data_IF_734373849460
#
_entry.id   IF_734373849460
#
_cell.length_a   1.000
_cell.length_b   1.000
_cell.length_c   1.000
_cell.angle_alpha   90.00
_cell.angle_beta   90.00
_cell.angle_gamma   90.00
#
_symmetry.space_group_name_H-M   'P 1'
#
loop_
_entity.id
_entity.type
_entity.pdbx_description
1 polymer ?
#
# COMPACT_ATOMS: atom_id res chain seq x y z
N UNK A 1 19.17 -27.47 62.76
CA UNK A 1 18.10 -26.99 61.87
C UNK A 1 18.43 -25.32 61.89
N UNK A 2 19.71 -25.06 60.98
CA UNK A 2 19.84 -25.18 59.40
C UNK A 2 18.87 -23.72 58.83
N UNK A 3 19.82 -23.47 57.95
CA UNK A 3 19.32 -22.06 57.37
C UNK A 3 19.95 -20.12 57.85
N UNK A 4 20.93 -20.48 57.75
CA UNK A 4 21.47 -19.38 56.43
C UNK A 4 21.87 -18.25 55.79
N UNK A 5 22.25 -17.32 56.11
CA UNK A 5 22.90 -15.88 55.58
C UNK A 5 23.11 -15.57 54.99
N UNK A 6 22.87 -15.25 53.71
CA UNK A 6 23.60 -14.99 52.32
C UNK A 6 24.04 -13.58 52.58
N UNK A 7 25.51 -13.80 52.38
CA UNK A 7 26.34 -12.56 52.13
C UNK A 7 26.23 -12.86 50.53
N UNK A 8 26.29 -11.63 49.51
CA UNK A 8 26.52 -11.25 48.31
C UNK A 8 27.75 -10.53 48.31
N UNK A 9 29.25 -11.06 48.15
CA UNK A 9 30.23 -10.73 47.79
C UNK A 9 30.41 -10.30 46.38
N UNK A 10 30.17 -9.23 45.54
CA UNK A 10 30.70 -9.23 44.35
C UNK A 10 32.37 -8.90 44.59
N UNK A 11 32.87 -9.62 43.32
CA UNK A 11 34.39 -9.88 43.08
C UNK A 11 34.73 -8.72 41.89
N UNK A 12 35.26 -7.72 42.32
CA UNK A 12 35.71 -6.40 41.29
C UNK A 12 37.39 -7.20 41.66
N UNK A 13 37.85 -7.85 39.96
CA UNK A 13 39.52 -8.12 39.64
C UNK A 13 39.36 -8.75 38.60
N UNK A 14 39.86 -8.01 37.51
CA UNK A 14 40.84 -8.43 36.44
C UNK A 14 40.03 -7.44 35.17
N UNK A 15 40.87 -5.81 34.97
CA UNK A 15 41.45 -5.54 33.92
C UNK A 15 42.28 -4.43 34.22
N UNK A 16 43.41 -5.03 33.38
CA UNK A 16 45.04 -4.37 33.52
C UNK A 16 45.35 -4.62 31.88
N UNK A 17 45.89 -3.24 31.24
CA UNK A 17 45.83 -3.10 30.23
C UNK A 17 47.30 -3.90 29.36
N UNK A 18 46.96 -3.43 27.79
CA UNK A 18 47.38 -3.76 26.36
C UNK A 18 47.77 -2.61 25.88
N UNK A 19 48.75 -2.26 25.42
CA UNK A 19 49.56 -1.04 24.98
C UNK A 19 50.20 -1.24 23.46
N UNK A 20 49.59 -0.64 22.73
CA UNK A 20 50.24 -0.53 21.16
C UNK A 20 50.67 -1.68 20.27
N UNK A 21 50.25 -1.37 19.04
CA UNK A 21 51.07 -1.26 17.82
C UNK A 21 50.27 -0.52 16.72
N UNK A 22 50.61 0.31 16.37
CA UNK A 22 51.12 0.31 14.67
C UNK A 22 49.71 0.69 13.56
N UNK A 23 49.22 1.50 13.22
CA UNK A 23 49.88 2.78 11.92
C UNK A 23 49.41 2.36 10.46
N UNK A 24 48.53 2.50 10.12
CA UNK A 24 48.34 3.02 8.69
C UNK A 24 47.33 3.63 8.25
N UNK A 25 47.87 5.49 8.50
CA UNK A 25 47.06 6.31 7.74
C UNK A 25 47.12 6.47 6.03
N UNK A 26 46.17 6.11 5.81
CA UNK A 26 46.59 6.18 3.76
C UNK A 26 46.05 7.49 3.62
N UNK A 27 47.07 8.36 2.75
CA UNK A 27 47.06 9.47 1.69
C UNK A 27 45.55 9.23 0.82
N UNK A 28 44.68 10.62 1.43
CA UNK A 28 44.50 11.05 0.66
C UNK A 28 44.84 12.64 0.13
N UNK A 29 45.80 12.69 -1.30
CA UNK A 29 46.53 14.14 -1.52
C UNK A 29 45.30 14.90 -2.12
N UNK A 30 45.36 15.84 -1.66
CA UNK A 30 44.91 17.17 -2.11
C UNK A 30 45.28 17.27 -3.51
N UNK A 31 44.08 18.07 -4.48
CA UNK A 31 44.17 18.53 -5.63
C UNK A 31 43.30 19.72 -5.70
N UNK A 32 43.75 20.62 -5.81
CA UNK A 32 43.38 21.98 -6.04
C UNK A 32 43.84 22.07 -7.32
N UNK A 33 43.20 22.81 -8.57
CA UNK A 33 43.57 23.15 -9.62
C UNK A 33 42.53 24.19 -9.15
N UNK A 34 42.54 25.42 -9.38
CA UNK A 34 42.23 27.05 -9.62
C UNK A 34 41.69 27.10 -11.37
N UNK A 35 40.41 27.72 -11.87
CA UNK A 35 40.22 28.45 -12.63
C UNK A 35 39.39 29.34 -12.69
N UNK A 36 39.97 30.48 -12.25
CA UNK A 36 39.17 31.65 -12.35
C UNK A 36 39.36 32.39 -13.83
N UNK A 37 38.23 32.70 -14.09
CA UNK A 37 37.71 33.98 -15.62
C UNK A 37 36.61 34.20 -15.35
N UNK A 38 35.89 35.12 -14.87
CA UNK A 38 35.82 36.85 -15.25
C UNK A 38 35.12 36.76 -17.27
N UNK A 39 33.76 36.96 -16.81
CA UNK A 39 33.26 37.88 -17.67
C UNK A 39 31.64 38.33 -17.53
N UNK A 40 32.01 39.66 -17.39
CA UNK A 40 31.07 40.52 -16.68
C UNK A 40 30.88 41.11 -18.41
N UNK A 41 28.95 41.27 -18.66
CA UNK A 41 28.92 42.26 -19.55
C UNK A 41 27.35 42.85 -19.11
N UNK A 42 27.77 44.02 -19.45
CA UNK A 42 26.56 45.75 -19.04
C UNK A 42 25.24 44.77 -18.99
N UNK A 43 23.96 45.77 -17.97
CA UNK A 43 22.74 46.21 -18.91
C UNK A 43 22.95 47.05 -19.90
N UNK A 44 22.15 46.73 -20.71
CA UNK A 44 22.03 47.77 -21.47
C UNK A 44 20.39 47.92 -21.72
N UNK A 45 19.54 49.33 -20.85
CA UNK A 45 18.87 50.72 -21.24
C UNK A 45 18.07 50.40 -22.62
N UNK A 46 17.00 50.15 -23.35
CA UNK A 46 16.39 50.69 -24.30
C UNK A 46 14.87 50.72 -23.56
N UNK A 47 14.37 52.30 -24.32
CA UNK A 47 12.95 52.61 -24.43
C UNK A 47 12.29 52.47 -25.73
N UNK A 48 11.11 52.66 -25.48
CA UNK A 48 10.48 52.53 -26.49
C UNK A 48 9.56 50.72 -26.81
N UNK A 49 8.64 50.54 -26.98
CA UNK A 49 7.13 51.22 -27.82
C UNK A 49 5.92 50.39 -27.63
N UNK A 50 5.22 51.34 -27.33
CA UNK A 50 3.70 51.42 -27.42
C UNK A 50 3.16 50.51 -28.67
N UNK A 51 2.51 49.59 -28.43
CA UNK A 51 1.74 48.68 -29.83
C UNK A 51 0.76 48.27 -28.66
N UNK A 52 -0.49 48.70 -29.81
CA UNK A 52 -1.95 48.72 -29.18
C UNK A 52 -2.34 47.02 -30.21
N UNK A 53 -2.27 46.24 -29.93
CA UNK A 53 -2.79 44.76 -30.18
C UNK A 53 -4.73 44.84 -29.92
N UNK A 54 -5.23 45.39 -30.95
CA UNK A 54 -6.58 44.87 -31.50
C UNK A 54 -7.21 43.10 -30.69
N UNK A 55 -8.04 43.35 -30.15
CA UNK A 55 -8.94 41.66 -29.25
C UNK A 55 -9.79 41.94 -30.27
N UNK A 56 -9.43 40.71 -31.44
CA UNK A 56 -9.59 40.35 -32.51
C UNK A 56 -10.85 38.90 -31.40
N UNK A 57 -12.63 39.10 -31.86
CA UNK A 57 -13.38 37.99 -31.42
C UNK A 57 -13.02 36.74 -31.48
N UNK A 58 -12.76 35.79 -30.88
CA UNK A 58 -12.57 34.25 -30.94
C UNK A 58 -14.03 34.02 -31.51
N UNK A 59 -14.42 33.84 -32.66
CA UNK A 59 -15.87 33.40 -32.54
C UNK A 59 -16.02 31.95 -31.79
N UNK A 60 -17.22 31.98 -31.35
CA UNK A 60 -17.66 30.65 -30.48
C UNK A 60 -18.16 29.57 -31.80
N UNK A 61 -17.32 28.82 -31.83
CA UNK A 61 -17.14 27.14 -32.28
C UNK A 61 -18.72 26.86 -31.80
N UNK A 62 -19.78 27.03 -32.00
CA UNK A 62 -21.07 25.91 -31.83
C UNK A 62 -20.52 24.14 -31.45
N UNK A 63 -20.79 23.82 -30.07
CA UNK A 63 -20.57 23.03 -29.40
C UNK A 63 -21.77 21.87 -30.19
N UNK A 64 -21.43 21.14 -31.08
CA UNK A 64 -22.48 19.42 -30.93
C UNK A 64 -22.99 18.94 -30.14
N UNK A 65 -24.18 19.09 -29.98
CA UNK A 65 -24.75 18.16 -28.68
C UNK A 65 -24.57 16.57 -28.61
N UNK A 66 -24.14 16.28 -27.27
CA UNK A 66 -23.88 14.85 -26.94
C UNK A 66 -24.86 13.89 -26.86
N UNK A 67 -26.21 14.18 -27.83
CA UNK A 67 -27.04 13.36 -27.81
C UNK A 67 -26.70 12.30 -29.49
N UNK A 68 -25.73 12.55 -29.69
CA UNK A 68 -25.70 11.41 -31.20
C UNK A 68 -25.11 9.81 -30.54
N UNK A 69 -24.35 10.39 -29.72
CA UNK A 69 -23.55 8.85 -29.01
C UNK A 69 -24.70 7.82 -28.27
N UNK A 70 -25.59 8.49 -27.64
CA UNK A 70 -26.76 8.18 -27.08
C UNK A 70 -27.35 7.02 -28.13
N UNK A 71 -28.13 7.33 -28.95
CA UNK A 71 -28.88 7.11 -30.08
C UNK A 71 -28.10 5.60 -30.75
N UNK A 72 -26.68 5.89 -30.93
CA UNK A 72 -25.89 4.68 -31.64
C UNK A 72 -25.92 3.36 -30.76
N UNK A 73 -26.23 3.52 -29.58
CA UNK A 73 -25.64 2.73 -28.52
C UNK A 73 -27.22 1.68 -28.32
N UNK A 74 -28.52 2.65 -28.56
CA UNK A 74 -29.83 1.83 -28.77
C UNK A 74 -30.28 0.75 -29.75
N UNK A 75 -29.64 1.25 -31.33
CA UNK A 75 -30.05 0.93 -32.14
C UNK A 75 -29.25 -0.51 -32.36
N UNK A 76 -27.93 -0.65 -31.75
CA UNK A 76 -27.63 -2.36 -31.60
C UNK A 76 -28.50 -3.25 -30.50
N UNK A 77 -29.26 -2.76 -29.61
CA UNK A 77 -29.93 -3.51 -28.98
C UNK A 77 -31.64 -3.58 -29.38
N UNK A 78 -31.89 -3.73 -30.72
CA UNK A 78 -32.86 -3.99 -31.74
C UNK A 78 -33.37 -4.88 -32.17
N UNK A 79 -32.01 -5.64 -32.77
CA UNK A 79 -32.18 -6.81 -33.86
C UNK A 79 -31.54 -8.43 -33.34
N UNK A 80 -32.20 -8.96 -32.53
CA UNK A 80 -31.83 -10.21 -32.77
C UNK A 80 -33.36 -11.05 -33.36
N UNK A 81 -33.12 -12.09 -33.99
CA UNK A 81 -34.05 -12.87 -34.33
C UNK A 81 -34.61 -14.06 -33.29
N UNK A 82 -35.60 -14.19 -33.04
CA UNK A 82 -36.36 -15.35 -31.95
C UNK A 82 -36.00 -16.98 -32.66
N UNK A 83 -34.66 -17.22 -32.03
CA UNK A 83 -34.81 -18.74 -32.01
C UNK A 83 -34.48 -19.07 -30.78
N UNK A 84 -34.76 -20.86 -30.59
CA UNK A 84 -34.97 -21.66 -30.00
C UNK A 84 -34.21 -21.47 -28.51
N UNK A 85 -34.58 -21.80 -27.31
CA UNK A 85 -34.45 -22.13 -25.92
C UNK A 85 -33.02 -23.43 -26.18
N UNK A 86 -31.98 -23.01 -26.07
CA UNK A 86 -30.84 -24.04 -25.70
C UNK A 86 -30.15 -23.04 -24.87
N UNK A 87 -30.17 -23.74 -23.28
CA UNK A 87 -29.55 -23.56 -22.59
C UNK A 87 -27.80 -23.24 -22.57
N UNK A 88 -27.64 -22.30 -22.84
CA UNK A 88 -26.17 -21.78 -23.36
C UNK A 88 -25.33 -21.75 -21.89
N UNK A 89 -24.80 -23.02 -21.19
CA UNK A 89 -23.90 -22.41 -20.51
C UNK A 89 -22.98 -21.42 -20.62
N UNK A 90 -22.64 -20.43 -19.47
CA UNK A 90 -22.32 -19.28 -19.81
C UNK A 90 -20.35 -19.46 -19.68
N UNK A 91 -19.70 -18.64 -20.79
CA UNK A 91 -18.35 -18.90 -21.10
C UNK A 91 -17.46 -18.60 -19.84
N UNK A 92 -17.92 -19.00 -18.92
CA UNK A 92 -16.77 -18.03 -17.85
C UNK A 92 -15.61 -19.04 -17.23
N UNK A 93 -15.61 -20.61 -17.63
CA UNK A 93 -14.98 -21.14 -16.90
C UNK A 93 -13.56 -21.32 -18.15
N UNK A 94 -13.16 -20.42 -17.80
CA UNK A 94 -11.31 -21.41 -18.29
C UNK A 94 -10.03 -20.57 -17.43
N UNK A 95 -10.24 -20.65 -16.10
CA UNK A 95 -9.01 -20.97 -15.67
C UNK A 95 -8.62 -22.25 -15.03
N UNK A 96 -7.83 -22.75 -15.62
CA UNK A 96 -7.10 -23.97 -15.26
C UNK A 96 -6.99 -24.48 -13.77
N UNK A 97 -8.51 -25.00 -12.87
CA UNK A 97 -8.23 -25.26 -11.90
C UNK A 97 -8.34 -26.57 -11.62
N UNK A 98 -8.03 -27.64 -12.19
CA UNK A 98 -7.81 -28.55 -12.18
C UNK A 98 -6.07 -29.17 -11.51
N UNK A 99 -6.08 -28.81 -10.38
CA UNK A 99 -5.42 -29.94 -9.38
C UNK A 99 -5.28 -29.75 -7.94
N UNK A 100 -6.12 -28.19 -7.79
CA UNK A 100 -6.29 -27.61 -6.20
C UNK A 100 -7.85 -28.77 -5.45
N UNK A 101 -7.92 -30.06 -5.37
CA UNK A 101 -8.24 -30.48 -4.56
C UNK A 101 -8.20 -30.10 -2.81
N UNK A 102 -9.00 -28.58 -2.86
CA UNK A 102 -8.66 -28.32 -1.35
C UNK A 102 -9.17 -29.33 -0.58
N UNK A 103 -8.40 -29.92 0.15
CA UNK A 103 -8.59 -30.91 1.15
C UNK A 103 -9.51 -29.60 2.42
N UNK A 104 -10.92 -30.41 2.26
CA UNK A 104 -12.01 -29.64 3.33
C UNK A 104 -11.96 -30.12 4.26
N UNK A 105 -10.36 -30.19 4.48
CA UNK A 105 -9.84 -30.21 6.19
C UNK A 105 -10.24 -29.19 7.12
N UNK A 106 -11.34 -30.15 8.11
CA UNK A 106 -12.55 -29.43 8.88
C UNK A 106 -11.34 -28.46 10.08
N UNK A 107 -11.21 -27.39 9.47
CA UNK A 107 -10.82 -25.93 10.39
C UNK A 107 -12.49 -26.22 11.13
N UNK A 108 -12.89 -27.33 11.85
CA UNK A 108 -13.94 -27.13 12.82
C UNK A 108 -14.04 -25.88 13.60
N UNK A 109 -14.73 -25.19 14.30
CA UNK A 109 -14.76 -24.03 14.31
C UNK A 109 -15.16 -23.62 15.55
N UNK A 110 -14.18 -24.17 16.52
CA UNK A 110 -13.90 -24.15 18.13
C UNK A 110 -13.03 -22.87 18.67
N UNK A 111 -13.58 -21.88 17.38
CA UNK A 111 -12.98 -20.77 17.94
C UNK A 111 -14.04 -19.76 18.45
N UNK A 112 -14.30 -20.42 20.05
CA UNK A 112 -15.02 -19.49 20.41
C UNK A 112 -14.57 -18.83 21.78
N UNK A 113 -12.64 -18.37 21.04
CA UNK A 113 -11.99 -17.65 21.58
C UNK A 113 -12.73 -15.95 21.72
N UNK A 114 -13.86 -16.01 22.63
CA UNK A 114 -14.34 -14.66 22.76
C UNK A 114 -13.06 -14.08 23.83
N UNK A 115 -12.32 -13.14 22.57
CA UNK A 115 -11.21 -12.09 23.25
C UNK A 115 -11.28 -11.15 23.71
N UNK A 116 -12.14 -11.67 25.23
CA UNK A 116 -11.94 -11.00 26.47
C UNK A 116 -10.50 -10.28 26.70
N UNK A 117 -10.78 -9.11 25.64
CA UNK A 117 -9.65 -7.61 25.94
C UNK A 117 -9.76 -6.96 27.89
N UNK A 118 -10.55 -7.71 28.49
CA UNK A 118 -10.29 -6.95 29.57
C UNK A 118 -8.61 -6.59 30.22
N UNK A 119 -9.34 -5.52 29.63
CA UNK A 119 -8.14 -4.56 30.07
C UNK A 119 -8.15 -4.07 31.75
N UNK A 120 -7.19 -4.89 32.51
CA UNK A 120 -7.36 -4.90 34.03
C UNK A 120 -7.07 -3.59 34.46
N UNK A 121 -8.40 -3.09 34.54
CA UNK A 121 -8.73 -2.00 35.55
C UNK A 121 -8.87 -1.99 36.83
N UNK A 122 -7.62 -2.05 37.18
CA UNK A 122 -7.47 -1.63 38.57
C UNK A 122 -7.57 -0.24 38.58
N UNK A 123 -8.75 -0.02 39.33
CA UNK A 123 -9.27 1.45 39.95
C UNK A 123 -9.90 0.74 41.10
N UNK A 124 -9.70 0.19 42.25
CA UNK A 124 -9.89 0.25 43.25
C UNK A 124 -9.25 1.30 44.46
N UNK A 125 -9.60 2.27 44.28
CA UNK A 125 -9.28 3.29 46.10
C UNK A 125 -10.27 4.12 46.44
N UNK A 126 -10.92 3.16 47.29
CA UNK A 126 -11.89 4.16 48.24
C UNK A 126 -10.61 4.49 49.34
N UNK A 127 -11.22 5.49 49.66
CA UNK A 127 -11.13 6.03 51.71
C UNK A 127 -9.48 6.46 51.94
N UNK A 128 -8.41 6.91 52.47
CA UNK A 128 -9.24 7.98 53.19
C UNK A 128 -8.13 9.39 53.48
N UNK A 129 -8.57 10.87 54.00
CA UNK A 129 -8.12 11.72 54.34
C UNK A 129 -6.47 11.37 54.74
N UNK A 130 -5.19 12.51 54.41
CA UNK A 130 -4.05 12.61 55.26
C UNK A 130 -3.95 13.98 54.60
N UNK A 131 -3.96 14.60 55.55
CA UNK A 131 -3.31 16.01 54.79
C UNK A 131 -1.83 16.27 55.54
N UNK A 132 -0.96 16.35 54.05
CA UNK A 132 0.20 16.87 53.77
C UNK A 132 0.21 17.10 52.20
N UNK A 133 0.17 18.65 52.50
CA UNK A 133 0.39 19.76 50.93
C UNK A 133 1.84 19.13 50.64
N UNK A 134 1.72 17.89 50.14
CA UNK A 134 3.06 17.79 49.50
C UNK A 134 2.36 18.54 47.97
N UNK A 135 3.42 19.11 47.15
CA UNK A 135 2.67 20.11 46.10
C UNK A 135 3.06 18.87 45.24
N UNK A 136 2.59 17.87 44.76
CA UNK A 136 2.61 17.17 43.51
C UNK A 136 2.23 17.84 42.24
N UNK A 137 3.48 18.56 41.67
CA UNK A 137 3.38 18.83 40.37
C UNK A 137 2.86 17.56 39.54
N UNK A 138 1.94 18.04 39.18
CA UNK A 138 1.80 17.33 37.99
C UNK A 138 1.98 17.30 37.01
N UNK A 139 3.35 16.55 37.04
CA UNK A 139 3.80 16.65 35.10
C UNK A 139 2.97 16.11 34.15
N UNK A 140 2.05 16.71 33.21
CA UNK A 140 1.45 16.97 32.12
C UNK A 140 2.04 15.41 31.58
N UNK A 141 1.19 14.33 31.25
CA UNK A 141 1.88 13.20 31.19
C UNK A 141 1.35 13.58 29.38
N UNK A 142 2.55 14.44 28.20
CA UNK A 142 1.84 14.39 26.95
C UNK A 142 2.22 13.00 26.45
N UNK A 143 1.38 12.57 25.59
CA UNK A 143 1.33 11.23 24.45
C UNK A 143 2.02 11.66 23.36
N UNK A 144 3.57 11.20 23.89
CA UNK A 144 4.53 11.26 22.87
C UNK A 144 3.77 10.81 21.07
N UNK A 145 4.40 12.11 20.65
CA UNK A 145 3.80 12.29 18.83
C UNK A 145 2.35 13.16 18.59
N UNK A 146 1.87 13.28 19.65
CA UNK A 146 0.68 14.28 19.52
C UNK A 146 0.86 14.88 18.34
N UNK A 147 1.48 16.22 18.63
CA UNK A 147 2.33 17.24 17.97
C UNK A 147 1.94 16.46 15.98
N UNK A 148 2.29 15.67 15.78
CA UNK A 148 1.98 15.30 14.40
C UNK A 148 1.34 15.16 13.64
N UNK A 149 0.25 14.77 14.63
CA UNK A 149 -1.52 14.98 14.08
C UNK A 149 -1.91 16.31 13.42
N UNK A 150 -1.46 17.41 14.38
CA UNK A 150 -1.55 18.89 13.82
C UNK A 150 -0.28 19.22 12.74
N UNK A 151 0.14 18.13 12.33
CA UNK A 151 0.60 18.88 10.64
C UNK A 151 -0.30 18.63 9.72
N UNK A 152 -0.34 19.90 8.84
CA UNK A 152 -1.25 20.00 7.49
C UNK A 152 -1.53 19.33 6.98
N UNK A 153 -0.20 18.36 6.52
CA UNK A 153 -0.51 17.37 5.67
C UNK A 153 -1.16 15.91 6.35
N UNK A 154 -0.85 15.54 7.15
CA UNK A 154 -1.89 14.26 8.00
C UNK A 154 -3.28 14.86 8.24
N UNK A 155 -3.62 16.00 9.12
CA UNK A 155 -4.57 16.61 8.98
C UNK A 155 -6.18 16.44 8.04
N UNK A 156 -5.16 16.84 6.90
CA UNK A 156 -5.83 17.24 5.47
C UNK A 156 -6.17 15.64 5.30
N UNK A 157 -5.02 15.26 4.92
CA UNK A 157 -5.06 13.48 4.78
C UNK A 157 -6.67 12.88 5.60
N UNK A 158 -6.35 12.99 6.78
CA UNK A 158 -7.45 12.62 8.06
C UNK A 158 -8.68 13.21 7.75
N UNK A 159 -9.08 14.19 7.07
CA UNK A 159 -9.95 14.90 7.04
C UNK A 159 -10.76 14.61 5.74
N UNK A 160 -10.38 14.52 4.59
CA UNK A 160 -10.11 14.04 3.15
C UNK A 160 -11.00 12.45 3.32
N UNK A 161 -10.20 11.78 3.79
CA UNK A 161 -10.64 10.50 4.39
C UNK A 161 -11.91 10.14 5.43
N UNK A 162 -12.37 10.74 6.40
CA UNK A 162 -13.58 11.79 6.91
C UNK A 162 -14.72 12.13 6.39
N UNK A 163 -14.87 12.82 4.94
CA UNK A 163 -15.31 13.49 4.13
C UNK A 163 -15.57 12.64 3.03
N UNK A 164 -15.01 11.66 3.01
CA UNK A 164 -15.30 10.74 1.78
C UNK A 164 -14.79 11.31 0.28
N UNK A 165 -14.04 12.32 0.40
CA UNK A 165 -13.37 13.06 -0.95
C UNK A 165 -12.56 12.06 -2.14
N UNK A 166 -13.71 12.94 -2.85
CA UNK A 166 -13.53 12.09 -4.65
C UNK A 166 -12.24 11.59 -4.41
N UNK A 167 -11.25 12.20 -3.67
CA UNK A 167 -9.68 12.19 -4.86
C UNK A 167 -9.23 10.97 -3.85
N UNK A 168 -9.92 10.67 -3.06
CA UNK A 168 -9.75 9.13 -1.47
C UNK A 168 -10.37 8.21 -2.53
N UNK A 169 -10.80 8.09 -3.21
CA UNK A 169 -10.54 6.64 -4.30
C UNK A 169 -9.87 5.09 -4.21
N UNK A 170 -8.57 6.14 -4.45
CA UNK A 170 -7.58 5.78 -4.54
C UNK A 170 -6.68 6.45 -3.63
N UNK A 171 -6.17 5.39 -2.32
CA UNK A 171 -6.11 5.94 -1.15
C UNK A 171 -4.39 5.14 -1.46
N UNK A 172 -3.21 6.70 -1.58
CA UNK A 172 -1.61 6.07 -1.53
C UNK A 172 -1.25 6.72 -0.10
N UNK A 173 -1.20 6.07 0.89
CA UNK A 173 -0.64 6.53 2.26
C UNK A 173 0.84 7.70 2.39
N UNK A 174 1.49 7.28 1.22
CA UNK A 174 3.00 7.74 0.99
C UNK A 174 3.15 9.05 0.77
N UNK A 175 2.00 9.34 -0.15
CA UNK A 175 1.57 11.12 -0.69
C UNK A 175 1.17 11.87 0.71
N UNK A 176 1.12 11.44 1.75
CA UNK A 176 1.03 12.05 3.45
C UNK A 176 1.28 11.86 4.22
N UNK A 177 2.14 10.76 4.37
CA UNK A 177 3.09 9.95 5.34
C UNK A 177 4.40 9.60 5.00
N UNK A 178 5.08 9.97 6.05
CA UNK A 178 6.65 9.53 5.74
C UNK A 178 6.28 8.37 5.90
N UNK A 179 7.95 7.55 6.07
CA UNK A 179 7.69 5.80 6.51
C UNK A 179 8.17 5.58 7.98
N UNK A 180 8.69 6.65 8.51
CA UNK A 180 8.58 6.76 10.14
C UNK A 180 7.17 7.12 11.02
N UNK A 181 6.06 7.12 10.12
CA UNK A 181 4.90 7.41 10.61
C UNK A 181 4.73 6.57 12.13
N UNK A 182 4.69 7.20 12.90
CA UNK A 182 4.44 6.31 14.07
C UNK A 182 3.16 5.86 15.00
N UNK A 183 2.48 4.87 15.22
CA UNK A 183 1.29 4.21 15.22
C UNK A 183 0.04 5.00 15.46
N UNK A 184 0.57 5.97 16.68
CA UNK A 184 -0.67 7.05 17.08
C UNK A 184 -1.15 7.94 15.67
N UNK A 185 -0.22 8.38 14.77
CA UNK A 185 -0.72 8.92 13.50
C UNK A 185 -1.72 7.93 12.60
N UNK A 186 -1.06 6.75 12.50
CA UNK A 186 -1.94 5.45 11.61
C UNK A 186 -3.10 4.87 12.23
N UNK A 187 -3.34 4.88 13.75
CA UNK A 187 -4.60 4.84 14.39
C UNK A 187 -5.44 5.97 14.36
N UNK A 188 -5.50 7.34 14.30
CA UNK A 188 -6.22 8.11 13.53
C UNK A 188 -6.05 7.98 11.94
N UNK A 189 -5.26 7.45 11.15
CA UNK A 189 -5.54 7.17 9.40
C UNK A 189 -6.76 6.13 9.30
N UNK A 190 -6.38 5.08 10.19
CA UNK A 190 -7.35 3.81 10.05
C UNK A 190 -8.61 3.89 10.51
N UNK A 191 -8.90 5.00 11.41
CA UNK A 191 -9.94 5.49 12.05
C UNK A 191 -10.93 6.28 11.36
N UNK A 192 -10.12 6.91 10.73
CA UNK A 192 -11.04 8.15 9.38
C UNK A 192 -11.64 6.78 8.57
N UNK A 193 -10.93 6.07 8.57
CA UNK A 193 -11.08 4.83 6.98
C UNK A 193 -12.36 4.46 7.29
N UNK A 194 -12.41 3.60 8.74
CA UNK A 194 -13.69 3.12 9.43
C UNK A 194 -15.03 3.21 8.98
N UNK A 195 -15.29 4.97 8.91
CA UNK A 195 -16.09 5.17 8.54
C UNK A 195 -16.12 5.96 6.86
N UNK A 196 -15.13 5.53 6.09
CA UNK A 196 -14.70 5.80 4.86
C UNK A 196 -15.39 5.02 3.87
N UNK A 197 -16.55 5.30 3.29
CA UNK A 197 -17.63 4.48 2.22
C UNK A 197 -16.96 4.56 1.23
N UNK A 198 -16.08 5.83 0.35
CA UNK A 198 -15.22 5.90 -1.21
C UNK A 198 -14.23 5.15 -1.40
N UNK A 199 -13.20 4.98 -0.46
CA UNK A 199 -11.93 4.59 -0.85
C UNK A 199 -12.28 2.96 -1.06
N UNK A 200 -11.56 2.90 -2.35
CA UNK A 200 -11.51 1.33 -3.21
C UNK A 200 -10.48 0.35 -2.92
N UNK A 201 -9.41 1.25 -3.51
CA UNK A 201 -7.61 1.13 -3.30
C UNK A 201 -6.96 1.55 -1.82
N UNK A 202 -6.24 0.66 -1.38
CA UNK A 202 -5.18 1.31 -0.87
C UNK A 202 -4.08 0.45 -0.16
N UNK A 203 -3.08 1.88 -0.39
CA UNK A 203 -1.51 1.46 -0.22
C UNK A 203 -1.12 1.86 1.10
N UNK A 204 -0.51 0.84 1.87
CA UNK A 204 0.00 1.08 3.26
C UNK A 204 1.39 0.40 3.63
N UNK A 205 1.99 0.66 2.11
CA UNK A 205 3.37 -0.11 2.33
C UNK A 205 4.49 1.00 2.64
N UNK A 206 5.38 0.40 3.75
CA UNK A 206 6.20 0.64 4.18
C UNK A 206 6.33 1.71 5.32
N UNK A 207 5.42 1.50 6.19
CA UNK A 207 4.80 2.25 7.48
C UNK A 207 5.58 1.33 8.71
N UNK A 208 6.90 0.56 8.41
CA UNK A 208 6.80 -0.61 9.92
C UNK A 208 6.80 0.29 11.50
N UNK A 209 7.18 1.66 11.59
CA UNK A 209 6.91 2.36 12.93
C UNK A 209 5.07 2.06 13.29
N UNK A 210 4.46 2.55 11.85
CA UNK A 210 2.73 2.85 12.42
C UNK A 210 2.21 1.50 12.10
N UNK A 211 2.44 0.30 11.20
CA UNK A 211 1.88 -1.00 11.21
C UNK A 211 2.06 -2.14 11.91
N UNK A 212 1.63 -1.96 13.22
CA UNK A 212 2.07 -3.56 14.18
C UNK A 212 0.60 -4.31 14.16
N UNK A 213 0.96 -5.30 14.81
CA UNK A 213 -0.45 -6.11 15.06
C UNK A 213 -1.59 -5.66 14.93
N UNK A 214 -1.88 -4.52 16.22
CA UNK A 214 -2.79 -4.24 16.59
C UNK A 214 -3.35 -3.57 15.03
N UNK A 215 -2.64 -2.61 14.39
CA UNK A 215 -2.76 -2.02 13.37
C UNK A 215 -3.55 -2.94 12.15
N UNK A 216 -3.18 -3.86 12.05
CA UNK A 216 -3.15 -4.94 11.24
C UNK A 216 -4.32 -5.54 11.23
N UNK A 217 -4.91 -6.03 12.55
CA UNK A 217 -6.44 -6.48 12.97
C UNK A 217 -7.53 -5.48 12.97
N UNK A 218 -6.92 -4.07 13.06
CA UNK A 218 -7.27 -2.80 13.37
C UNK A 218 -7.58 -2.87 11.18
N UNK A 219 -7.26 -2.85 10.81
CA UNK A 219 -7.21 -3.00 9.40
C UNK A 219 -8.16 -4.21 8.98
N UNK A 220 -7.71 -5.22 9.01
CA UNK A 220 -8.63 -6.22 8.65
C UNK A 220 -10.27 -6.38 9.22
N UNK A 221 -10.33 -5.33 10.27
CA UNK A 221 -12.04 -4.70 10.74
C UNK A 221 -12.58 -3.69 10.01
N UNK A 222 -11.78 -3.09 9.16
CA UNK A 222 -12.20 -1.93 7.77
C UNK A 222 -12.39 -3.12 6.96
N UNK A 223 -11.37 -3.78 6.28
CA UNK A 223 -11.48 -4.62 4.94
C UNK A 223 -12.84 -5.29 5.23
N UNK A 224 -13.42 -5.45 6.06
CA UNK A 224 -14.44 -6.50 6.54
C UNK A 224 -15.94 -5.95 6.08
N UNK A 225 -15.54 -4.06 6.47
CA UNK A 225 -17.01 -4.05 5.95
C UNK A 225 -16.82 -3.07 4.22
N UNK A 226 -16.20 -4.27 3.30
CA UNK A 226 -15.88 -4.33 1.86
C UNK A 226 -16.08 -3.27 0.63
N UNK A 227 -15.77 -1.91 1.31
CA UNK A 227 -15.89 -0.80 0.93
C UNK A 227 -14.35 -1.04 -0.42
N UNK A 228 -12.88 -1.61 0.72
CA UNK A 228 -11.74 -2.03 0.07
C UNK A 228 -11.73 -2.48 -0.89
N UNK A 229 -11.57 -3.33 -1.99
CA UNK A 229 -11.15 -4.31 -3.02
C UNK A 229 -10.17 -5.07 -3.27
N UNK A 230 -9.04 -3.32 -3.11
CA UNK A 230 -7.78 -3.49 -3.80
C UNK A 230 -6.58 -3.41 -2.31
N UNK A 231 -6.05 -3.97 -2.05
CA UNK A 231 -4.94 -3.39 -1.06
C UNK A 231 -3.18 -3.56 -1.38
N UNK A 232 -2.59 -2.40 -1.24
CA UNK A 232 -0.82 -3.02 -1.20
C UNK A 232 -0.44 -3.07 0.29
N UNK A 233 -0.24 -3.81 1.45
CA UNK A 233 0.63 -3.50 2.84
C UNK A 233 1.79 -3.35 2.80
N UNK A 234 2.52 -4.07 1.44
CA UNK A 234 4.03 -3.68 1.25
C UNK A 234 4.61 -4.60 2.31
N UNK A 235 5.86 -3.83 3.07
CA UNK A 235 6.98 -4.45 3.95
C UNK A 235 6.18 -3.84 5.08
N UNK A 236 5.98 -4.54 6.33
CA UNK A 236 5.27 -4.67 7.70
C UNK A 236 6.23 -5.28 8.74
N UNK A 237 7.43 -5.25 8.69
CA UNK A 237 8.68 -6.24 9.30
C UNK A 237 8.35 -6.43 10.94
N UNK A 238 7.33 -5.56 11.50
CA UNK A 238 7.15 -5.13 12.45
C UNK A 238 5.99 -6.42 13.41
N UNK A 239 5.06 -6.85 11.88
CA UNK A 239 4.11 -7.96 12.37
C UNK A 239 4.17 -9.36 12.67
N UNK A 240 4.23 -10.07 13.14
CA UNK A 240 3.91 -11.05 13.97
C UNK A 240 3.41 -12.04 13.06
N UNK A 241 3.90 -13.84 12.65
CA UNK A 241 3.05 -14.24 11.39
C UNK A 241 1.77 -14.37 12.43
N UNK A 242 1.36 -14.86 13.92
CA UNK A 242 0.27 -14.93 14.18
C UNK A 242 -0.66 -14.04 13.90
N UNK A 243 -0.07 -13.03 13.87
CA UNK A 243 -1.17 -12.00 13.47
C UNK A 243 -1.68 -11.78 11.82
N UNK A 244 -0.48 -12.18 11.02
CA UNK A 244 -0.55 -12.73 9.82
C UNK A 244 -1.64 -13.69 8.73
N UNK A 245 -1.53 -15.20 10.12
CA UNK A 245 -2.27 -15.89 10.00
C UNK A 245 -3.90 -15.55 10.29
N UNK A 246 -4.08 -14.53 10.87
CA UNK A 246 -5.19 -14.46 11.70
C UNK A 246 -5.90 -13.21 10.91
N UNK A 247 -4.96 -12.26 10.00
CA UNK A 247 -4.88 -11.12 8.95
C UNK A 247 -6.30 -12.57 7.83
N UNK A 248 -5.07 -13.45 7.36
CA UNK A 248 -4.96 -14.23 6.39
C UNK A 248 -6.76 -15.12 6.66
N UNK A 249 -6.56 -15.69 7.82
CA UNK A 249 -8.03 -16.37 8.13
C UNK A 249 -9.35 -14.82 8.29
N UNK A 250 -9.33 -14.19 8.59
CA UNK A 250 -10.00 -13.01 8.06
C UNK A 250 -10.58 -12.44 6.70
N UNK A 251 -9.21 -12.59 6.07
CA UNK A 251 -9.90 -11.97 4.57
C UNK A 251 -10.89 -12.80 3.95
N UNK A 252 -11.33 -13.85 4.68
CA UNK A 252 -12.36 -14.73 4.08
C UNK A 252 -13.59 -13.61 4.05
N UNK A 253 -13.64 -13.46 4.96
CA UNK A 253 -14.92 -12.41 5.47
C UNK A 253 -14.78 -10.71 4.49
N UNK A 254 -14.19 -10.23 3.43
CA UNK A 254 -13.99 -9.53 2.96
C UNK A 254 -14.09 -9.57 1.62
N UNK A 255 -13.90 -8.61 0.83
CA UNK A 255 -14.06 -8.17 -0.43
C UNK A 255 -12.74 -7.52 -1.25
N UNK A 256 -11.93 -7.99 -1.09
CA UNK A 256 -10.00 -8.33 -0.82
C UNK A 256 -10.06 -8.71 -2.22
N UNK A 257 -10.23 -8.61 -3.57
CA UNK A 257 -9.68 -9.33 -4.86
C UNK A 257 -8.29 -9.37 -4.85
N UNK A 258 -7.31 -7.85 -4.83
CA UNK A 258 -6.23 -7.87 -5.19
C UNK A 258 -5.51 -7.61 -4.13
N UNK A 259 -4.25 -8.22 -3.83
CA UNK A 259 -3.40 -7.81 -2.80
C UNK A 259 -2.00 -8.06 -3.06
N UNK A 260 -0.83 -7.14 -2.76
CA UNK A 260 0.43 -7.82 -2.11
C UNK A 260 0.64 -7.40 -0.86
N UNK A 261 1.14 -8.23 -0.29
CA UNK A 261 2.15 -8.28 0.50
C UNK A 261 3.52 -8.80 0.31
N UNK A 262 4.64 -8.27 1.33
CA UNK A 262 5.84 -8.79 0.71
C UNK A 262 6.71 -9.96 1.56
N UNK A 263 6.74 -10.34 0.56
CA UNK A 263 7.31 -12.16 0.90
C UNK A 263 8.57 -12.78 1.80
N UNK A 264 9.34 -10.79 2.39
CA UNK A 264 9.58 -10.97 3.53
C UNK A 264 8.97 -10.97 5.08
N UNK A 265 7.94 -11.01 4.77
CA UNK A 265 7.26 -10.67 5.97
C UNK A 265 5.75 -11.82 6.26
N UNK A 266 6.02 -12.92 5.48
CA UNK A 266 5.35 -14.04 5.29
C UNK A 266 6.08 -14.98 4.51
N UNK A 267 5.64 -15.98 5.36
CA UNK A 267 6.35 -17.01 4.61
C UNK A 267 5.45 -17.74 3.29
N UNK A 268 6.10 -18.67 2.55
CA UNK A 268 5.50 -19.05 1.29
C UNK A 268 4.72 -19.59 1.38
N UNK A 269 3.82 -20.50 2.31
CA UNK A 269 2.47 -21.33 3.02
C UNK A 269 1.32 -20.38 2.68
N UNK A 270 2.00 -19.27 3.60
CA UNK A 270 1.01 -18.18 4.14
C UNK A 270 0.60 -17.47 2.96
N UNK A 271 1.12 -17.11 2.16
CA UNK A 271 1.37 -16.06 1.48
C UNK A 271 0.27 -17.49 0.23
N UNK A 272 0.62 -18.24 -0.28
CA UNK A 272 -0.33 -19.33 -0.99
C UNK A 272 -1.32 -19.16 -0.55
N UNK A 273 -1.85 -19.70 0.82
CA UNK A 273 -2.88 -19.43 1.28
C UNK A 273 -4.30 -17.65 1.27
N UNK A 274 -3.20 -17.09 1.40
CA UNK A 274 -3.61 -15.88 0.93
C UNK A 274 -4.17 -15.96 0.03
N UNK A 275 -3.23 -15.82 -1.41
CA UNK A 275 -3.90 -16.10 -2.70
C UNK A 275 -4.57 -17.07 -3.01
N UNK A 276 -4.53 -18.24 -2.53
CA UNK A 276 -6.13 -19.02 -2.83
C UNK A 276 -7.45 -18.10 -2.17
N UNK A 277 -7.30 -17.48 -1.19
CA UNK A 277 -8.31 -16.91 -0.41
C UNK A 277 -8.74 -15.44 -1.38
N UNK A 278 -8.03 -15.02 -1.96
CA UNK A 278 -8.16 -13.87 -2.48
C UNK A 278 -8.80 -14.12 -4.03
N UNK A 279 -8.11 -15.65 -4.78
CA UNK A 279 -8.91 -16.07 -5.78
C UNK A 279 -10.61 -16.42 -5.35
N UNK A 280 -11.11 -16.36 -4.45
CA UNK A 280 -12.04 -16.94 -3.85
C UNK A 280 -12.96 -15.60 -3.74
N UNK A 281 -12.58 -14.64 -3.08
CA UNK A 281 -12.86 -13.44 -3.10
C UNK A 281 -13.20 -12.54 -4.47
N UNK A 282 -12.48 -13.03 -5.41
CA UNK A 282 -12.53 -12.58 -6.84
C UNK A 282 -13.96 -13.36 -7.76
N UNK A 283 -14.58 -14.06 -7.06
CA UNK A 283 -15.83 -14.97 -7.75
C UNK A 283 -17.38 -14.26 -7.00
N UNK A 284 -17.14 -13.85 -5.92
CA UNK A 284 -17.65 -12.87 -4.87
C UNK A 284 -18.06 -11.26 -5.48
N UNK A 285 -16.83 -10.85 -5.64
CA UNK A 285 -16.74 -9.65 -6.31
C UNK A 285 -16.41 -8.90 -7.07
N UNK A 286 -17.64 -8.22 -8.24
CA UNK A 286 -16.79 -7.62 -9.42
C UNK A 286 -16.22 -6.75 -9.52
N UNK A 287 -16.24 -5.31 -8.92
CA UNK A 287 -15.59 -4.33 -9.42
C UNK A 287 -14.11 -4.30 -9.45
N UNK A 288 -13.25 -5.09 -9.31
CA UNK A 288 -12.60 -5.28 -9.94
C UNK A 288 -12.43 -5.69 -11.87
N UNK A 289 -13.48 -5.56 -12.01
CA UNK A 289 -13.47 -6.50 -13.24
C UNK A 289 -14.41 -5.30 -14.18
N UNK A 290 -15.16 -4.37 -13.61
CA UNK A 290 -16.20 -3.97 -13.72
C UNK A 290 -15.66 -2.78 -15.08
N UNK A 291 -16.25 -2.36 -16.40
CA UNK A 291 -16.14 -1.00 -16.70
C UNK A 291 -16.22 -0.38 -16.60
N UNK A 292 -17.41 0.32 -15.56
CA UNK A 292 -17.76 1.24 -15.09
C UNK A 292 -16.32 1.88 -13.81
N UNK A 293 -15.53 0.56 -13.40
CA UNK A 293 -15.06 1.40 -12.26
C UNK A 293 -12.79 1.42 -12.94
N UNK A 294 -12.99 1.44 -14.49
CA UNK A 294 -12.09 1.59 -15.06
C UNK A 294 -11.10 2.69 -14.71
N UNK A 295 -11.43 4.11 -13.98
CA UNK A 295 -10.75 4.68 -13.16
C UNK A 295 -10.23 4.17 -12.40
N UNK A 296 -10.71 3.66 -11.23
CA UNK A 296 -9.83 2.78 -10.37
C UNK A 296 -8.84 2.04 -10.87
N UNK A 297 -9.43 0.99 -11.59
CA UNK A 297 -8.72 -0.34 -11.74
C UNK A 297 -7.38 0.22 -12.55
N UNK A 298 -6.96 1.09 -13.62
CA UNK A 298 -6.24 1.50 -13.80
C UNK A 298 -4.76 2.19 -12.88
N UNK A 299 -5.72 2.27 -11.83
CA UNK A 299 -4.59 3.08 -10.75
C UNK A 299 -4.26 2.17 -9.94
N UNK A 300 -5.07 0.62 -9.83
CA UNK A 300 -4.14 0.11 -9.16
C UNK A 300 -3.31 -1.10 -9.84
N UNK A 301 -2.11 -0.68 -9.15
CA UNK A 301 -0.80 -1.20 -9.88
C UNK A 301 -0.17 -1.40 -8.46
N UNK A 302 1.15 -2.79 -8.77
CA UNK A 302 2.06 -3.54 -7.24
C UNK A 302 1.26 -4.29 -6.61
N UNK A 303 0.44 -5.13 -7.42
CA UNK A 303 -0.10 -6.24 -6.57
C UNK A 303 0.48 -7.51 -7.11
N UNK A 304 0.21 -8.48 -6.67
CA UNK A 304 0.54 -9.92 -7.02
C UNK A 304 -0.09 -10.76 -8.53
N UNK A 305 -1.29 -9.73 -8.37
CA UNK A 305 -1.77 -9.85 -9.87
C UNK A 305 -2.14 -8.37 -10.07
N UNK A 306 -2.22 -7.85 -11.42
CA UNK A 306 -2.48 -6.23 -11.24
C UNK A 306 -4.07 -6.40 -12.15
N UNK A 307 -5.27 -5.52 -11.80
CA UNK A 307 -6.53 -5.99 -12.26
C UNK A 307 -6.37 -5.56 -13.53
N UNK A 308 -5.89 -4.47 -13.65
CA UNK A 308 -5.71 -4.05 -15.35
C UNK A 308 -5.06 -5.18 -16.34
N UNK A 309 -4.16 -6.21 -16.18
CA UNK A 309 -4.05 -7.50 -16.97
C UNK A 309 -5.38 -8.44 -16.91
N UNK A 310 -6.48 -8.68 -16.32
CA UNK A 310 -7.82 -9.15 -16.64
C UNK A 310 -8.11 -8.62 -18.19
N UNK A 311 -8.04 -10.29 -18.99
CA UNK A 311 -8.85 -10.22 -20.28
C UNK A 311 -10.20 -9.78 -20.45
N UNK A 312 -11.13 -9.64 -19.38
CA UNK A 312 -12.18 -9.15 -19.42
C UNK A 312 -12.03 -7.48 -19.72
N UNK A 313 -11.38 -7.22 -19.26
CA UNK A 313 -11.39 -5.49 -19.63
C UNK A 313 -10.37 -4.79 -20.76
N UNK A 314 -10.01 -6.00 -21.49
CA UNK A 314 -8.96 -5.94 -23.05
C UNK A 314 -9.68 -5.12 -24.07
N UNK A 315 -11.14 -5.65 -24.36
CA UNK A 315 -12.19 -4.58 -25.41
C UNK A 315 -12.20 -3.34 -24.70
N UNK A 316 -12.60 -3.22 -23.44
CA UNK A 316 -13.22 -1.79 -23.14
C UNK A 316 -11.68 -0.83 -23.16
N UNK A 317 -10.75 -1.61 -22.74
CA UNK A 317 -8.85 -0.72 -22.38
C UNK A 317 -8.62 -0.28 -23.48
N UNK A 318 -9.12 -1.37 -25.02
CA UNK A 318 -8.74 -0.93 -26.71
C UNK A 318 -9.40 -0.03 -26.78
N UNK A 319 -10.92 0.14 -26.47
CA UNK A 319 -11.58 1.18 -27.34
C UNK A 319 -11.33 2.54 -26.28
N UNK A 320 -11.15 2.42 -25.15
CA UNK A 320 -10.68 3.63 -24.40
C UNK A 320 -9.02 4.31 -24.10
N UNK A 321 -8.18 3.59 -25.44
CA UNK A 321 -6.78 4.09 -25.23
C UNK A 321 -6.56 4.71 -25.17
N UNK A 322 -6.86 6.09 -25.65
CA UNK A 322 -6.28 7.30 -25.36
C UNK A 322 -6.59 8.35 -24.19
N UNK A 323 -7.60 7.56 -23.37
CA UNK A 323 -8.01 8.09 -22.36
C UNK A 323 -6.92 7.63 -21.08
N UNK A 324 -6.61 6.67 -21.38
CA UNK A 324 -5.54 5.24 -20.49
C UNK A 324 -4.08 5.26 -20.47
N UNK A 325 -3.75 6.01 -22.32
CA UNK A 325 -2.69 5.43 -22.50
C UNK A 325 -1.28 5.52 -21.33
N UNK A 326 -1.22 6.48 -20.59
CA UNK A 326 -0.47 6.48 -19.92
C UNK A 326 -0.29 5.60 -18.64
N UNK A 327 -1.27 4.99 -18.83
CA UNK A 327 -1.01 3.53 -17.14
C UNK A 327 -1.11 2.06 -17.66
N UNK A 328 -1.19 2.49 -19.12
CA UNK A 328 -0.92 1.23 -20.23
C UNK A 328 0.67 1.26 -20.74
N UNK A 329 1.37 2.14 -20.21
CA UNK A 329 2.70 2.08 -20.22
C UNK A 329 3.52 0.89 -19.36
N UNK A 330 4.33 -0.15 -19.72
CA UNK A 330 4.82 -1.23 -19.23
C UNK A 330 5.46 -0.65 -17.97
N UNK A 331 6.29 0.20 -18.17
CA UNK A 331 7.05 1.20 -17.35
C UNK A 331 6.50 1.40 -15.77
N UNK A 332 5.04 1.90 -16.51
CA UNK A 332 4.02 2.36 -14.98
C UNK A 332 3.58 0.80 -14.37
N UNK A 333 3.12 -0.01 -15.27
CA UNK A 333 3.33 -1.25 -14.42
C UNK A 333 4.28 -2.22 -13.74
N UNK A 334 4.96 -1.60 -13.82
CA UNK A 334 6.72 -2.25 -13.15
C UNK A 334 6.82 -3.36 -14.17
N UNK A 335 6.47 -3.79 -15.63
CA UNK A 335 6.77 -4.58 -16.27
C UNK A 335 8.07 -4.17 -16.62
N UNK A 336 8.63 -5.10 -17.10
CA UNK A 336 9.74 -5.41 -17.32
C UNK A 336 10.07 -4.81 -19.68
N UNK A 337 10.44 -3.41 -19.58
CA UNK A 337 10.08 -3.27 -20.87
C UNK A 337 11.24 -4.40 -21.81
N UNK A 338 10.47 -4.00 -22.95
CA UNK A 338 10.68 -4.95 -23.76
C UNK A 338 12.28 -5.01 -24.50
N UNK A 339 12.40 -3.69 -24.29
CA UNK A 339 13.34 -3.31 -25.09
C UNK A 339 14.99 -3.40 -24.67
N UNK A 340 14.93 -3.88 -23.33
CA UNK A 340 16.11 -3.96 -22.55
C UNK A 340 16.94 -5.19 -22.31
N UNK A 341 16.76 -6.34 -23.18
CA UNK A 341 16.76 -7.85 -23.41
C UNK A 341 18.11 -7.39 -24.17
N UNK A 342 18.18 -6.53 -24.97
CA UNK A 342 19.28 -6.77 -26.24
C UNK A 342 20.65 -7.35 -25.70
N UNK A 343 21.07 -7.47 -24.64
CA UNK A 343 22.58 -7.92 -24.28
C UNK A 343 22.44 -8.89 -25.10
N UNK A 344 23.22 -8.40 -26.30
CA UNK A 344 24.09 -9.74 -27.23
C UNK A 344 24.22 -10.90 -26.64
N UNK A 345 24.15 -11.77 -27.36
CA UNK A 345 24.28 -13.11 -26.69
C UNK A 345 25.81 -13.04 -26.34
N UNK A 346 26.67 -13.13 -24.85
CA UNK A 346 27.93 -13.26 -25.02
C UNK A 346 28.22 -14.32 -25.84
N UNK A 347 28.76 -13.94 -26.78
CA UNK A 347 29.65 -15.54 -28.03
C UNK A 347 30.99 -15.95 -27.56
N UNK A 348 31.30 -16.21 -26.30
CA UNK A 348 32.61 -16.76 -25.13
C UNK A 348 32.47 -17.66 -24.83
N UNK A 349 31.51 -18.05 -24.19
CA UNK A 349 31.27 -19.43 -23.55
C UNK A 349 30.82 -21.12 -24.25
N UNK A 350 32.06 -21.53 -24.75
CA UNK A 350 31.66 -22.96 -25.50
C UNK A 350 31.57 -23.88 -23.97
N UNK A 351 30.51 -24.53 -24.15
CA UNK A 351 29.93 -25.42 -22.78
C UNK A 351 30.51 -26.94 -23.69
N UNK A 352 31.80 -27.19 -23.10
CA UNK A 352 32.56 -28.54 -23.10
C UNK A 352 31.59 -29.51 -22.69
N UNK A 353 30.48 -30.22 -23.46
CA UNK A 353 29.85 -31.05 -22.95
C UNK A 353 30.57 -32.21 -23.00
N UNK A 354 30.56 -32.60 -21.39
CA UNK A 354 31.07 -33.80 -20.63
C UNK A 354 30.49 -34.37 -19.24
N UNK A 355 29.53 -35.02 -19.48
CA UNK A 355 28.99 -35.54 -18.21
C UNK A 355 28.52 -36.76 -19.27
N UNK A 356 29.09 -38.22 -18.18
CA UNK A 356 29.34 -39.53 -18.54
C UNK A 356 28.25 -39.84 -16.86
N UNK A 357 27.43 -40.60 -17.12
CA UNK A 357 26.68 -41.30 -15.65
C UNK A 357 25.31 -40.89 -16.10
#
# INVERSE_FOLDING_TARGET
>A
KNMASRNIIINEQELQPLVAKQANTGNIQRRNKMNRSHKRQKPQQHENELESTKVSEVKADTFEPLEAIRKSNEQISQKQPSASKKKASSPWLYYDDDKMQASSDEWNSDDSDEFDCSYDSDASSTSTNSLNKNQWVRRSIRQPCQDLLQKPHIKSCITKLKKNADDMVVCKLKVWLSPDTPMLVMDAVLDALDNNTNCQSLYIQNFNEGMRDKQVLRLLTILKKGHIWCINIGETYKVRSKTWEKFARGLRKTNVTHMYASEHTIDTELKDKIRGIIRQNRMKHRLHISPDNLDVIVQCTHCWWNPINAKALQPVLKASRGKYEKWLDADVQGLPSPEKSSNPPDEGQSIDDTYEF
#
